data_IF_560604758669
#
_entry.id   IF_560604758669
#
_cell.length_a   1.000
_cell.length_b   1.000
_cell.length_c   1.000
_cell.angle_alpha   90.00
_cell.angle_beta   90.00
_cell.angle_gamma   90.00
#
_symmetry.space_group_name_H-M   'P 1'
#
loop_
_entity.id
_entity.type
_entity.pdbx_description
1 polymer ?
#
# COMPACT_ATOMS: atom_id res chain seq x y z
N UNK A 1 -4.95 -2.40 -18.90
CA UNK A 1 -5.24 -3.04 -17.59
C UNK A 1 -6.34 -4.25 -18.10
N UNK A 2 -7.69 -2.76 -18.48
CA UNK A 2 -9.00 -3.16 -18.35
C UNK A 2 -9.45 -4.17 -19.84
N UNK A 3 -8.84 -4.35 -20.56
CA UNK A 3 -8.51 -5.30 -21.48
C UNK A 3 -8.20 -7.09 -21.57
N UNK A 4 -7.58 -6.72 -20.29
CA UNK A 4 -7.14 -8.26 -19.84
C UNK A 4 -8.35 -8.95 -18.85
N UNK A 5 -8.21 -10.78 -18.50
CA UNK A 5 -8.67 -11.18 -18.46
C UNK A 5 -8.35 -12.33 -18.04
N UNK A 6 -8.59 -12.79 -16.79
CA UNK A 6 -7.96 -14.00 -16.15
C UNK A 6 -8.78 -14.91 -15.77
N UNK A 7 -8.23 -16.53 -16.10
CA UNK A 7 -9.35 -17.46 -15.57
C UNK A 7 -8.94 -17.95 -14.26
N UNK A 8 -9.33 -17.99 -13.12
CA UNK A 8 -9.12 -18.42 -11.79
C UNK A 8 -10.20 -19.77 -11.56
N UNK A 9 -9.92 -20.85 -11.52
CA UNK A 9 -10.61 -22.13 -10.97
C UNK A 9 -11.68 -22.28 -11.92
N UNK A 10 -11.32 -22.40 -13.08
CA UNK A 10 -12.32 -22.46 -14.41
C UNK A 10 -13.39 -21.29 -14.40
N UNK A 11 -13.28 -19.90 -13.96
CA UNK A 11 -13.88 -19.08 -13.88
C UNK A 11 -13.38 -17.76 -14.60
N UNK A 12 -13.61 -17.57 -15.45
CA UNK A 12 -13.00 -15.96 -15.92
C UNK A 12 -13.81 -14.93 -15.81
N UNK A 13 -12.40 -13.85 -14.97
CA UNK A 13 -12.95 -13.05 -14.73
C UNK A 13 -12.13 -11.89 -15.33
N UNK A 14 -12.93 -10.72 -15.72
CA UNK A 14 -12.28 -9.75 -16.01
C UNK A 14 -11.42 -8.35 -14.99
N UNK A 15 -10.11 -8.01 -15.44
CA UNK A 15 -9.33 -7.42 -14.54
C UNK A 15 -9.71 -6.05 -15.44
N UNK A 16 -9.98 -5.28 -13.46
CA UNK A 16 -10.04 -3.81 -13.32
C UNK A 16 -9.11 -2.98 -12.61
N UNK A 17 -8.49 -2.21 -13.24
CA UNK A 17 -7.77 -1.08 -12.37
C UNK A 17 -7.75 -0.71 -10.66
N UNK A 18 -7.31 -0.64 -9.72
CA UNK A 18 -7.62 -0.16 -8.45
C UNK A 18 -7.78 1.43 -8.61
N UNK A 19 -9.23 2.05 -8.78
CA UNK A 19 -9.26 3.44 -8.98
C UNK A 19 -9.11 4.61 -7.62
N UNK A 20 -8.94 4.00 -6.46
CA UNK A 20 -8.95 4.96 -4.82
C UNK A 20 -7.50 4.42 -4.40
N UNK A 21 -6.14 4.52 -5.10
CA UNK A 21 -5.01 4.71 -5.01
C UNK A 21 -4.79 5.03 -6.20
N UNK A 22 -2.99 4.89 -5.72
CA UNK A 22 -2.17 6.11 -6.83
C UNK A 22 -0.64 5.13 -6.63
N UNK A 23 -0.13 5.50 -7.34
CA UNK A 23 1.26 5.53 -7.58
C UNK A 23 2.00 6.55 -6.87
N UNK A 24 2.85 7.12 -6.77
CA UNK A 24 3.44 8.25 -6.20
C UNK A 24 5.12 8.84 -5.97
N UNK A 25 5.45 9.99 -5.75
CA UNK A 25 6.65 10.30 -6.04
C UNK A 25 7.21 10.12 -4.37
N UNK A 26 8.60 9.86 -4.35
CA UNK A 26 9.23 9.47 -3.13
C UNK A 26 10.17 11.05 -2.61
N UNK A 27 10.43 11.54 -1.80
CA UNK A 27 11.42 12.06 -1.18
C UNK A 27 12.27 12.10 0.03
N UNK A 28 13.11 12.34 0.20
CA UNK A 28 13.80 12.22 1.48
C UNK A 28 13.32 12.00 2.80
N UNK A 29 13.18 11.25 3.04
CA UNK A 29 12.74 10.26 4.60
C UNK A 29 11.09 10.85 4.34
N UNK A 30 10.28 10.66 3.10
CA UNK A 30 9.32 10.90 2.81
C UNK A 30 8.64 10.06 1.94
N UNK A 31 8.27 9.25 2.62
CA UNK A 31 7.49 7.85 1.27
C UNK A 31 6.71 8.61 0.37
N UNK A 32 5.53 9.40 0.51
CA UNK A 32 4.73 9.94 -0.38
C UNK A 32 4.96 11.34 -0.47
N UNK A 33 5.75 11.92 -1.32
CA UNK A 33 6.07 13.19 -1.60
C UNK A 33 5.43 14.36 -2.08
N UNK A 34 3.85 13.77 -2.27
CA UNK A 34 2.77 14.97 -2.83
C UNK A 34 2.41 14.98 -4.15
N UNK A 35 2.84 13.57 -4.78
CA UNK A 35 2.80 14.18 -6.35
C UNK A 35 2.18 12.58 -6.71
N UNK A 36 0.78 12.14 -7.43
CA UNK A 36 0.21 11.27 -7.49
C UNK A 36 0.42 10.65 -8.48
N UNK A 37 0.38 9.27 -9.09
CA UNK A 37 -0.24 8.56 -10.13
C UNK A 37 -1.21 7.73 -10.62
N UNK A 38 -2.09 8.44 -10.81
CA UNK A 38 -3.52 7.61 -10.87
C UNK A 38 -3.86 6.50 -11.86
N UNK A 39 -4.32 5.23 -11.71
CA UNK A 39 -4.51 4.53 -12.29
C UNK A 39 -5.36 4.13 -13.30
N UNK A 40 -6.25 5.37 -13.26
CA UNK A 40 -7.43 5.56 -14.22
C UNK A 40 -7.15 6.83 -14.95
N UNK A 41 -7.43 6.91 -16.18
CA UNK A 41 -7.35 8.70 -16.45
C UNK A 41 -8.10 9.69 -15.95
N UNK A 42 -7.74 10.47 -15.58
CA UNK A 42 -8.25 11.98 -15.06
C UNK A 42 -7.91 13.19 -15.64
N UNK A 43 -8.05 13.94 -14.75
CA UNK A 43 -8.11 15.44 -15.71
C UNK A 43 -6.97 16.19 -15.01
N UNK A 44 -6.11 15.79 -14.23
CA UNK A 44 -4.79 15.74 -13.38
C UNK A 44 -3.62 16.05 -14.17
N UNK A 45 -3.42 17.44 -14.45
CA UNK A 45 -2.21 18.03 -15.39
C UNK A 45 -1.06 17.93 -14.23
N UNK A 46 -0.52 17.38 -13.26
CA UNK A 46 0.35 17.62 -12.82
C UNK A 46 2.05 16.33 -13.62
N UNK A 47 2.98 17.44 -13.76
CA UNK A 47 3.65 16.73 -14.66
C UNK A 47 4.58 15.97 -13.52
N UNK A 48 5.64 15.37 -13.64
CA UNK A 48 7.03 14.69 -13.50
C UNK A 48 8.03 15.65 -13.90
N UNK A 49 8.75 16.10 -12.82
CA UNK A 49 10.51 16.87 -13.02
C UNK A 49 11.01 15.74 -13.14
N UNK A 50 12.62 16.87 -13.51
CA UNK A 50 13.61 15.61 -13.38
C UNK A 50 14.39 15.75 -12.36
N UNK A 51 14.80 14.78 -12.19
CA UNK A 51 15.26 14.37 -10.66
C UNK A 51 14.54 13.78 -8.97
N UNK A 52 13.15 13.73 -9.66
CA UNK A 52 12.05 13.45 -9.14
C UNK A 52 12.31 12.04 -9.48
N UNK A 53 11.64 10.59 -7.90
CA UNK A 53 11.88 9.61 -7.52
C UNK A 53 10.70 9.03 -7.72
N UNK A 54 10.10 8.17 -8.55
CA UNK A 54 9.18 7.63 -7.87
C UNK A 54 8.44 6.84 -8.09
N UNK A 55 7.68 5.88 -7.02
CA UNK A 55 7.45 4.45 -7.01
C UNK A 55 6.32 4.11 -8.32
N UNK A 56 6.48 3.28 -8.86
CA UNK A 56 5.50 3.09 -9.57
C UNK A 56 4.69 1.84 -9.52
N UNK A 57 4.13 1.86 -9.17
CA UNK A 57 3.07 0.56 -8.72
C UNK A 57 1.90 0.39 -9.50
N UNK A 58 1.18 -0.61 -9.33
CA UNK A 58 0.22 -0.89 -9.89
C UNK A 58 -1.05 -2.04 -9.36
N UNK A 59 -2.27 -1.44 -9.54
CA UNK A 59 -2.78 -2.52 -9.03
C UNK A 59 -3.66 -2.92 -9.65
N UNK A 60 -4.21 -4.27 -10.20
CA UNK A 60 -5.17 -5.02 -10.65
C UNK A 60 -6.33 -5.80 -9.59
N UNK A 61 -7.40 -6.12 -10.19
CA UNK A 61 -8.42 -6.79 -9.19
C UNK A 61 -9.76 -7.50 -10.03
N UNK A 62 -10.18 -8.39 -9.71
CA UNK A 62 -10.90 -9.23 -10.30
C UNK A 62 -12.85 -8.84 -10.04
N UNK A 63 -12.34 -8.09 -8.82
CA UNK A 63 -13.58 -7.22 -7.90
C UNK A 63 -14.60 -5.64 -8.36
N UNK A 64 -14.89 -4.88 -7.34
CA UNK A 64 -15.31 -3.83 -8.07
C UNK A 64 -14.44 -2.76 -8.57
N UNK A 65 -12.83 -2.56 -8.11
CA UNK A 65 -11.92 -1.82 -8.75
C UNK A 65 -11.61 -0.69 -7.87
N UNK A 66 -12.05 -0.88 -6.47
CA UNK A 66 -12.06 -0.49 -5.44
C UNK A 66 -11.77 -0.86 -3.73
N UNK A 67 -10.38 -0.09 -3.22
CA UNK A 67 -10.22 -0.93 -1.78
C UNK A 67 -11.00 -0.03 -0.83
N UNK A 68 -11.22 -0.97 0.09
CA UNK A 68 -11.94 -0.38 1.37
C UNK A 68 -11.41 -0.46 2.68
N UNK A 69 -11.05 0.36 3.69
CA UNK A 69 -9.81 0.00 4.87
C UNK A 69 -10.69 -1.45 5.44
N UNK A 70 -9.84 -2.19 6.06
CA UNK A 70 -10.05 -3.40 6.91
C UNK A 70 -9.61 -3.14 8.17
N UNK A 71 -10.04 -2.57 9.37
CA UNK A 71 -9.76 -2.06 10.39
C UNK A 71 -9.61 -3.78 11.61
N UNK A 72 -8.51 -3.78 11.19
CA UNK A 72 -7.36 -3.95 13.02
C UNK A 72 -5.93 -3.89 12.87
N UNK A 73 -5.00 -3.29 13.48
CA UNK A 73 -3.47 -3.53 13.86
C UNK A 73 -3.26 -2.93 14.85
N UNK A 74 -2.58 -3.67 16.00
CA UNK A 74 -1.34 -2.95 16.95
C UNK A 74 -0.28 -3.19 17.46
N UNK A 75 0.78 -2.56 18.03
CA UNK A 75 2.04 -2.74 18.36
C UNK A 75 2.68 -3.08 19.43
N UNK A 76 3.99 -3.05 19.75
CA UNK A 76 4.72 -2.79 20.59
C UNK A 76 6.10 -2.57 19.95
N UNK A 77 7.22 -1.44 19.85
CA UNK A 77 8.91 -1.69 19.84
C UNK A 77 9.11 -0.50 18.73
N UNK A 78 9.24 0.82 19.40
CA UNK A 78 9.61 1.99 19.05
C UNK A 78 11.42 1.57 18.67
N UNK A 79 11.64 0.86 19.60
CA UNK A 79 13.51 1.44 19.28
C UNK A 79 13.25 -0.34 18.36
N UNK A 80 12.99 -0.91 17.86
CA UNK A 80 13.03 -2.33 16.78
C UNK A 80 12.73 -1.52 15.55
N UNK A 81 11.62 -0.80 15.65
CA UNK A 81 11.17 -0.17 14.59
C UNK A 81 11.86 0.56 13.89
N UNK A 82 12.69 1.56 15.12
CA UNK A 82 13.34 2.65 14.51
C UNK A 82 14.97 1.92 14.15
N UNK A 83 15.69 0.85 14.61
CA UNK A 83 16.43 0.24 14.21
C UNK A 83 16.36 -0.24 13.11
N UNK A 84 15.41 -0.70 13.20
CA UNK A 84 15.41 -1.75 11.61
C UNK A 84 14.86 -1.46 10.73
N UNK A 85 13.96 -0.77 10.51
CA UNK A 85 13.09 0.07 9.89
C UNK A 85 13.46 1.75 9.71
N UNK A 86 14.10 2.56 10.39
CA UNK A 86 13.81 3.53 10.17
C UNK A 86 13.04 4.31 9.99
N UNK A 87 12.66 5.15 9.23
CA UNK A 87 11.55 5.73 8.63
C UNK A 87 10.84 5.04 6.75
N UNK A 88 11.10 3.80 6.47
CA UNK A 88 10.53 2.83 5.85
C UNK A 88 9.43 2.32 6.04
N UNK A 89 8.09 2.27 5.10
CA UNK A 89 6.94 1.40 5.47
C UNK A 89 7.22 0.08 5.34
N UNK A 90 6.78 -1.07 6.87
CA UNK A 90 6.64 -2.20 7.21
C UNK A 90 5.81 -2.56 7.67
N UNK A 91 5.60 -4.21 7.27
CA UNK A 91 4.26 -4.90 8.08
C UNK A 91 4.81 -5.97 8.78
N UNK A 92 3.40 -5.94 9.86
CA UNK A 92 3.54 -6.83 10.80
C UNK A 92 4.31 -8.01 10.83
N UNK A 93 4.54 -8.74 9.78
CA UNK A 93 4.96 -10.12 9.57
C UNK A 93 6.38 -9.63 9.56
N UNK A 94 7.32 -8.44 9.20
CA UNK A 94 8.56 -8.26 9.73
C UNK A 94 8.79 -8.16 11.44
N UNK A 95 8.16 -7.74 11.65
CA UNK A 95 8.13 -7.77 13.31
C UNK A 95 8.03 -9.06 14.27
N UNK A 96 7.00 -9.98 13.41
CA UNK A 96 6.82 -11.36 14.11
C UNK A 96 7.85 -11.89 13.35
N UNK A 97 8.33 -11.85 12.32
CA UNK A 97 10.21 -12.53 11.40
C UNK A 97 11.18 -11.95 12.64
N UNK A 98 11.26 -10.79 13.45
CA UNK A 98 12.64 -10.61 14.36
C UNK A 98 11.95 -10.96 15.56
N UNK A 99 11.51 -11.89 15.61
CA UNK A 99 10.81 -12.26 16.94
C UNK A 99 10.26 -11.52 18.52
N UNK A 100 9.25 -10.45 17.59
CA UNK A 100 8.48 -10.05 18.64
C UNK A 100 7.15 -10.59 18.55
N UNK A 101 6.44 -10.84 20.10
CA UNK A 101 5.76 -10.69 20.83
C UNK A 101 4.67 -9.99 21.52
N UNK A 102 3.28 -10.26 21.07
CA UNK A 102 2.37 -9.02 21.96
C UNK A 102 2.56 -7.61 21.61
N UNK A 103 3.22 -7.53 20.26
CA UNK A 103 3.38 -5.93 20.06
C UNK A 103 2.77 -5.01 19.31
N UNK A 104 0.88 -5.67 19.73
CA UNK A 104 0.06 -5.07 19.55
C UNK A 104 -0.41 -4.26 20.32
N UNK A 105 -0.43 -4.01 21.53
CA UNK A 105 -1.08 -2.72 22.23
C UNK A 105 -0.28 -1.73 22.19
N UNK A 106 1.04 -1.58 21.91
CA UNK A 106 2.05 -1.10 21.74
C UNK A 106 2.06 0.23 20.49
N UNK A 107 1.86 -0.66 19.37
CA UNK A 107 1.93 0.16 17.81
C UNK A 107 0.32 0.81 17.82
N UNK A 108 -0.54 0.78 18.62
CA UNK A 108 -1.59 1.21 19.06
C UNK A 108 -1.31 2.62 19.80
N UNK A 109 -0.53 2.52 21.10
CA UNK A 109 0.22 3.56 21.52
C UNK A 109 0.81 4.54 20.68
N UNK A 110 1.89 4.28 19.16
CA UNK A 110 2.59 4.55 18.57
C UNK A 110 2.10 5.60 18.05
N UNK A 111 0.49 5.03 17.23
CA UNK A 111 -0.05 5.43 16.04
C UNK A 111 -0.36 6.58 16.90
N UNK A 112 -1.41 6.09 17.69
CA UNK A 112 -2.49 7.32 18.51
C UNK A 112 -1.37 8.68 19.42
N UNK A 113 -0.10 8.54 19.31
CA UNK A 113 0.67 9.52 19.68
C UNK A 113 1.55 10.20 18.56
N UNK A 114 1.03 9.36 17.47
CA UNK A 114 1.61 10.31 16.17
C UNK A 114 2.86 9.43 15.66
N UNK A 115 3.38 9.25 16.21
CA UNK A 115 4.67 8.53 16.32
C UNK A 115 5.05 7.22 15.14
N UNK A 116 4.05 6.76 14.93
CA UNK A 116 3.71 6.00 13.59
C UNK A 116 2.63 6.57 12.63
N UNK A 117 2.52 6.41 11.80
CA UNK A 117 1.61 6.21 10.76
C UNK A 117 0.68 4.79 10.12
N UNK A 118 -0.12 4.60 10.52
CA UNK A 118 -0.83 3.66 9.76
C UNK A 118 -1.53 3.82 8.40
N UNK A 119 -0.94 2.59 7.97
CA UNK A 119 -1.91 2.70 6.47
C UNK A 119 -2.37 0.86 6.82
N UNK A 120 -3.58 1.39 6.73
CA UNK A 120 -4.61 0.21 6.55
C UNK A 120 -4.93 -0.89 5.62
N UNK A 121 -4.68 -2.24 5.93
CA UNK A 121 -4.90 -3.19 5.10
C UNK A 121 -5.84 -2.72 3.70
N UNK A 122 -5.72 -3.06 2.88
CA UNK A 122 -6.56 -2.41 1.71
C UNK A 122 -7.43 -3.46 1.10
N UNK A 123 -8.73 -3.92 0.88
CA UNK A 123 -9.37 -5.16 0.05
C UNK A 123 -10.29 -4.47 -0.44
N UNK A 124 -10.67 -5.43 -1.58
CA UNK A 124 -11.93 -5.73 -2.29
C UNK A 124 -12.75 -6.36 -1.96
N UNK A 125 -14.29 -6.51 -2.35
CA UNK A 125 -15.10 -7.33 -1.73
C UNK A 125 -14.69 -8.81 -2.04
N UNK A 126 -14.85 -9.49 -0.89
CA UNK A 126 -15.05 -10.84 -0.74
C UNK A 126 -15.26 -11.67 -1.75
N UNK A 127 -14.53 -13.08 -2.00
CA UNK A 127 -14.11 -13.70 -3.15
C UNK A 127 -13.41 -12.86 -4.55
N UNK A 128 -13.13 -11.49 -4.37
CA UNK A 128 -12.22 -11.29 -5.66
C UNK A 128 -10.77 -11.83 -5.32
N UNK A 129 -10.26 -11.26 -6.00
CA UNK A 129 -8.42 -11.40 -6.72
C UNK A 129 -7.93 -10.52 -6.58
N UNK A 130 -6.79 -10.28 -5.90
CA UNK A 130 -6.15 -8.36 -6.27
C UNK A 130 -4.44 -9.17 -6.77
N UNK A 131 -3.73 -8.03 -7.51
CA UNK A 131 -2.47 -8.31 -8.06
C UNK A 131 -1.41 -7.11 -7.57
N UNK A 132 -0.78 -7.23 -7.65
CA UNK A 132 0.15 -5.80 -7.55
C UNK A 132 1.55 -5.91 -8.24
N UNK A 133 1.72 -5.09 -8.75
CA UNK A 133 3.30 -4.83 -9.25
C UNK A 133 4.29 -3.37 -9.12
N UNK A 134 5.39 -3.21 -8.95
CA UNK A 134 5.58 -2.09 -8.57
C UNK A 134 7.57 -2.09 -8.69
N UNK A 135 7.47 -1.17 -9.00
CA UNK A 135 8.78 -0.30 -9.76
C UNK A 135 9.10 0.76 -9.19
N UNK A 136 10.68 0.93 -8.37
CA UNK A 136 10.86 2.31 -7.84
C UNK A 136 11.96 2.74 -9.27
N UNK A 137 11.38 3.77 -9.56
CA UNK A 137 12.51 4.70 -10.74
C UNK A 137 12.59 5.69 -10.40
#
# INVERSE_FOLDING_TARGET
>A
MESYEVEINGKTYPVKPVRNISAHNIKHYQIHGGKSIPFIKNSDQTKMEEGEVFAIETFGTTGTGRLYDDVSVHVQLYKVIREQFGTIVFCRRYLERLGQERYLAGLNSLVSNGILEAYEPLADIKGSYSAQFEHVS
#
